data_IF_413558640275
#
_entry.id   IF_413558640275
#
_cell.length_a   1.000
_cell.length_b   1.000
_cell.length_c   1.000
_cell.angle_alpha   90.00
_cell.angle_beta   90.00
_cell.angle_gamma   90.00
#
_symmetry.space_group_name_H-M   'P 1'
#
loop_
_entity.id
_entity.type
_entity.pdbx_description
1 polymer ?
#
# COMPACT_ATOMS: atom_id res chain seq x y z
N UNK A 1 -9.77 5.11 23.35
CA UNK A 1 -9.04 5.00 24.29
C UNK A 1 -7.44 5.20 23.50
N UNK A 2 -6.98 5.49 24.49
CA UNK A 2 -5.25 6.11 24.21
C UNK A 2 -4.70 4.63 23.94
N UNK A 3 -3.83 4.68 22.91
CA UNK A 3 -3.02 3.15 23.24
C UNK A 3 -1.70 3.67 22.45
N UNK A 4 -0.84 3.20 23.04
CA UNK A 4 0.96 2.80 22.25
C UNK A 4 0.62 1.96 21.07
N UNK A 5 0.95 2.69 19.58
CA UNK A 5 1.03 2.04 18.44
C UNK A 5 2.26 1.17 18.02
N UNK A 6 2.73 0.32 17.84
CA UNK A 6 3.67 -0.10 17.17
C UNK A 6 3.44 0.08 15.78
N UNK A 7 4.11 0.70 14.67
CA UNK A 7 3.91 1.43 13.42
C UNK A 7 5.24 0.35 12.96
N UNK A 8 5.37 -0.57 11.72
CA UNK A 8 6.42 -0.90 10.99
C UNK A 8 6.26 0.06 9.80
N UNK A 9 7.19 0.96 9.09
CA UNK A 9 7.42 1.42 8.07
C UNK A 9 6.62 2.63 8.42
N UNK A 10 7.18 3.59 9.47
CA UNK A 10 6.49 4.54 10.38
C UNK A 10 7.61 5.71 9.31
N UNK A 11 8.68 5.31 8.10
CA UNK A 11 9.40 6.65 7.80
C UNK A 11 8.56 6.36 6.38
N UNK A 12 8.12 5.65 5.85
CA UNK A 12 7.40 5.09 4.32
C UNK A 12 6.60 6.25 4.08
N UNK A 13 6.04 6.38 2.58
CA UNK A 13 5.27 7.31 2.22
C UNK A 13 3.84 7.42 3.18
N UNK A 14 3.50 5.97 3.16
CA UNK A 14 2.19 5.57 4.05
C UNK A 14 2.22 6.11 5.35
N UNK A 15 3.08 5.08 5.86
CA UNK A 15 3.44 5.53 7.14
C UNK A 15 3.74 6.87 7.89
N UNK A 16 4.28 7.51 7.22
CA UNK A 16 4.42 8.81 7.25
C UNK A 16 3.22 9.92 7.89
N UNK A 17 2.52 9.67 7.33
CA UNK A 17 1.25 10.20 6.82
C UNK A 17 0.45 9.62 8.17
N UNK A 18 0.40 8.20 8.52
CA UNK A 18 -0.29 7.63 9.54
C UNK A 18 0.28 7.93 11.38
N UNK A 19 1.47 8.48 10.82
CA UNK A 19 2.11 9.05 12.50
C UNK A 19 1.98 9.89 13.13
N UNK A 20 1.75 11.10 12.60
CA UNK A 20 0.68 12.38 12.72
C UNK A 20 -0.76 12.04 12.94
N UNK A 21 -1.40 11.38 12.14
CA UNK A 21 -2.48 11.04 12.22
C UNK A 21 -3.09 10.32 13.74
N UNK A 22 -1.57 9.53 14.43
CA UNK A 22 -1.86 8.88 15.03
C UNK A 22 -1.77 9.78 16.30
N UNK A 23 -0.95 10.19 16.44
CA UNK A 23 -0.13 11.80 17.86
C UNK A 23 -1.78 12.80 17.41
N UNK A 24 -1.77 12.71 16.80
CA UNK A 24 -3.46 14.22 16.68
C UNK A 24 -4.66 13.52 17.49
N UNK A 25 -4.77 12.01 17.56
CA UNK A 25 -5.69 11.71 17.95
C UNK A 25 -5.60 11.09 19.58
N UNK A 26 -4.12 11.66 19.99
CA UNK A 26 -3.51 11.23 21.16
C UNK A 26 -3.02 9.87 21.31
N UNK A 27 -2.97 9.17 20.49
CA UNK A 27 -2.13 7.79 20.84
C UNK A 27 -0.15 7.75 20.73
N UNK A 28 0.54 7.38 21.27
CA UNK A 28 1.54 7.35 21.42
C UNK A 28 2.29 6.36 20.52
N UNK A 29 3.20 6.66 19.87
CA UNK A 29 3.36 5.77 18.39
C UNK A 29 5.17 5.44 18.84
N UNK A 30 5.21 3.92 18.38
CA UNK A 30 6.57 3.05 18.75
C UNK A 30 7.21 3.56 16.80
N UNK A 31 8.01 3.37 16.45
CA UNK A 31 8.32 3.46 15.26
C UNK A 31 9.55 2.86 15.08
N UNK A 32 9.28 1.78 13.81
CA UNK A 32 10.07 0.58 13.48
C UNK A 32 11.29 1.48 12.51
N UNK A 33 12.50 1.93 12.72
CA UNK A 33 13.24 1.84 11.37
C UNK A 33 15.04 1.04 11.58
N UNK A 34 15.40 1.24 10.42
CA UNK A 34 16.68 0.61 10.49
C UNK A 34 17.84 1.47 10.10
N UNK A 35 17.38 2.83 9.91
CA UNK A 35 18.26 3.82 9.03
C UNK A 35 18.37 4.82 10.24
N UNK A 36 19.62 5.61 10.36
CA UNK A 36 19.84 7.04 11.17
C UNK A 36 18.92 8.04 10.63
N UNK A 37 18.85 8.15 9.34
CA UNK A 37 17.68 9.06 9.03
C UNK A 37 16.32 9.29 9.44
N UNK A 38 16.36 7.47 9.35
CA UNK A 38 14.68 7.54 10.19
C UNK A 38 14.46 7.79 11.28
N UNK A 39 16.04 7.09 12.19
CA UNK A 39 15.72 7.36 13.84
C UNK A 39 15.47 9.45 13.93
N UNK A 40 16.23 10.03 12.88
CA UNK A 40 16.01 11.45 13.50
C UNK A 40 14.93 11.62 12.73
N UNK A 41 14.38 11.42 11.56
CA UNK A 41 12.72 11.70 11.30
C UNK A 41 12.09 11.27 12.21
N UNK A 42 11.71 10.01 12.67
CA UNK A 42 10.83 9.84 13.60
C UNK A 42 11.05 11.34 15.10
N UNK A 43 12.06 11.20 15.77
CA UNK A 43 12.59 12.01 16.77
C UNK A 43 11.86 13.14 16.48
N UNK A 44 12.16 13.96 15.40
CA UNK A 44 11.74 14.95 14.96
C UNK A 44 10.29 15.01 15.30
N UNK A 45 8.96 13.60 14.47
CA UNK A 45 7.66 13.85 14.55
C UNK A 45 7.35 13.27 16.43
N UNK A 46 8.06 13.68 17.29
CA UNK A 46 7.78 13.74 18.61
C UNK A 46 7.78 11.63 18.96
N UNK A 47 8.18 11.16 18.11
CA UNK A 47 7.65 9.13 18.11
C UNK A 47 8.80 8.51 18.82
N UNK A 48 8.66 7.31 19.67
CA UNK A 48 9.62 6.77 20.00
C UNK A 48 9.98 6.07 19.18
N UNK A 49 11.09 5.93 18.66
CA UNK A 49 12.31 5.20 18.09
C UNK A 49 12.32 3.20 18.46
N UNK A 50 12.24 2.31 18.09
CA UNK A 50 12.06 1.39 17.99
C UNK A 50 13.13 0.58 16.39
N UNK A 51 14.17 0.25 16.81
CA UNK A 51 15.62 0.01 15.82
C UNK A 51 15.31 -1.45 15.67
N UNK A 52 15.14 -1.76 13.91
CA UNK A 52 14.65 -3.12 13.89
C UNK A 52 14.77 -3.13 12.21
N UNK A 53 14.71 -4.23 11.47
CA UNK A 53 14.61 -4.41 10.19
C UNK A 53 13.23 -6.00 10.03
N UNK A 54 13.02 -6.07 8.74
CA UNK A 54 12.26 -7.01 8.33
C UNK A 54 12.68 -8.46 8.44
N UNK A 55 13.27 -8.56 8.61
CA UNK A 55 14.41 -9.82 8.61
C UNK A 55 14.54 -9.97 10.43
N UNK A 56 14.63 -8.96 11.04
CA UNK A 56 14.66 -9.56 12.22
C UNK A 56 13.38 -10.01 13.27
N UNK A 57 13.16 -10.60 13.27
CA UNK A 57 11.50 -11.25 14.03
C UNK A 57 11.36 -11.14 15.05
N UNK A 58 12.97 -10.94 16.33
CA UNK A 58 12.94 -10.77 17.76
C UNK A 58 12.56 -9.18 17.57
N UNK A 59 13.58 -8.37 17.08
CA UNK A 59 12.99 -6.84 17.01
C UNK A 59 11.49 -6.80 16.96
N UNK A 60 11.29 -7.28 15.91
CA UNK A 60 9.44 -7.19 15.74
C UNK A 60 8.44 -7.30 16.65
N UNK A 61 8.76 -8.63 17.33
CA UNK A 61 8.27 -9.28 18.30
C UNK A 61 8.51 -8.73 19.72
N UNK A 62 9.79 -7.80 20.09
CA UNK A 62 9.80 -6.84 20.81
C UNK A 62 8.81 -5.43 20.95
N UNK A 63 8.75 -5.23 19.85
CA UNK A 63 7.77 -3.92 19.38
C UNK A 63 6.55 -3.59 19.65
N UNK A 64 6.00 -4.94 19.31
CA UNK A 64 4.61 -5.76 19.31
C UNK A 64 4.51 -6.23 21.10
N UNK A 65 5.50 -6.40 21.66
CA UNK A 65 5.02 -7.05 22.92
C UNK A 65 5.00 -5.49 23.74
N UNK A 66 5.55 -4.61 23.54
CA UNK A 66 5.98 -3.03 24.29
C UNK A 66 4.65 -2.20 23.96
N UNK A 67 3.81 -2.53 23.08
CA UNK A 67 2.48 -1.70 22.70
C UNK A 67 1.25 -2.51 22.51
N UNK A 68 0.35 -1.44 22.33
CA UNK A 68 -1.45 -1.66 22.82
C UNK A 68 -2.31 -2.27 21.55
N UNK A 69 -0.82 -1.95 20.44
CA UNK A 69 -1.63 -2.33 19.08
C UNK A 69 -0.65 -2.32 17.67
N UNK A 70 -0.61 -2.74 17.02
CA UNK A 70 0.68 -3.04 15.96
C UNK A 70 -0.76 -2.57 14.35
N UNK A 71 0.33 -1.51 13.78
CA UNK A 71 -0.30 -1.13 12.53
C UNK A 71 1.28 -1.65 11.77
N UNK A 72 1.23 -2.85 10.37
CA UNK A 72 2.17 -2.77 9.80
C UNK A 72 1.74 -2.84 8.46
N UNK A 73 2.52 -1.45 7.94
CA UNK A 73 2.96 -0.83 6.51
C UNK A 73 4.19 -1.61 5.75
N UNK A 74 5.39 -1.46 6.74
CA UNK A 74 6.55 -2.07 6.19
C UNK A 74 6.30 -3.35 4.82
N UNK A 75 6.91 -2.68 3.64
CA UNK A 75 6.77 -3.83 2.96
C UNK A 75 8.15 -3.45 1.93
N UNK A 76 8.98 -4.09 1.19
CA UNK A 76 10.05 -4.22 0.38
C UNK A 76 9.41 -4.40 -0.63
N UNK A 77 9.61 -2.98 -1.56
CA UNK A 77 8.83 -2.98 -3.03
C UNK A 77 10.16 -3.10 -4.03
N UNK A 78 10.74 -4.54 -3.80
CA UNK A 78 11.62 -4.92 -5.21
C UNK A 78 10.61 -6.25 -6.00
N UNK A 79 9.89 -5.82 -6.59
CA UNK A 79 9.48 -6.71 -7.40
C UNK A 79 9.94 -7.90 -8.34
N UNK A 80 11.38 -7.36 -8.43
CA UNK A 80 12.10 -8.60 -9.40
C UNK A 80 12.46 -9.62 -8.58
N UNK A 81 11.82 -9.51 -7.29
CA UNK A 81 12.35 -10.30 -5.70
C UNK A 81 10.36 -10.92 -5.52
N UNK A 82 9.45 -10.17 -6.65
CA UNK A 82 8.10 -10.20 -5.02
C UNK A 82 7.89 -11.44 -4.83
N UNK A 83 7.83 -12.41 -5.10
CA UNK A 83 7.22 -13.47 -4.41
C UNK A 83 8.31 -14.36 -2.85
N UNK A 84 9.59 -13.89 -3.23
CA UNK A 84 10.14 -14.04 -1.82
C UNK A 84 10.20 -12.63 -0.92
N UNK A 85 9.75 -11.77 -1.22
CA UNK A 85 9.10 -10.34 -0.57
C UNK A 85 8.05 -10.49 0.23
N UNK A 86 6.85 -11.30 -0.63
CA UNK A 86 5.64 -11.94 0.12
C UNK A 86 5.43 -13.06 1.17
N UNK A 87 6.35 -13.66 0.77
CA UNK A 87 7.28 -14.66 1.55
C UNK A 87 7.67 -14.44 3.03
N UNK A 88 8.18 -13.29 2.71
CA UNK A 88 9.21 -12.14 4.02
C UNK A 88 7.78 -11.49 4.62
N UNK A 89 6.94 -10.90 4.23
CA UNK A 89 5.81 -10.25 4.74
C UNK A 89 5.20 -11.12 5.37
N UNK A 90 4.50 -12.31 5.20
CA UNK A 90 4.51 -13.60 5.83
C UNK A 90 5.00 -13.72 7.28
N UNK A 91 6.09 -14.28 7.11
CA UNK A 91 6.43 -14.33 8.50
C UNK A 91 6.79 -13.51 9.32
N UNK A 92 6.60 -12.20 8.81
CA UNK A 92 6.38 -11.18 9.83
C UNK A 92 5.19 -10.86 10.02
N UNK A 93 4.35 -10.98 9.62
CA UNK A 93 2.71 -10.78 10.06
C UNK A 93 2.47 -12.41 11.12
N UNK A 94 3.08 -13.04 10.57
CA UNK A 94 2.83 -14.74 11.90
C UNK A 94 3.44 -14.31 12.62
N UNK A 95 4.79 -13.36 12.87
CA UNK A 95 6.04 -13.46 14.27
C UNK A 95 5.20 -12.01 15.20
N UNK A 96 4.49 -10.78 14.17
CA UNK A 96 3.69 -10.09 14.74
C UNK A 96 2.54 -10.46 15.49
N UNK A 97 1.75 -11.76 15.08
CA UNK A 97 0.79 -12.26 15.67
C UNK A 97 0.65 -13.37 16.54
N UNK A 98 2.04 -14.03 17.07
CA UNK A 98 2.83 -14.62 17.62
C UNK A 98 2.33 -14.32 19.13
N UNK A 99 3.10 -13.07 19.32
CA UNK A 99 3.01 -12.23 20.20
C UNK A 99 1.71 -11.61 20.55
N UNK A 100 0.77 -11.60 19.82
CA UNK A 100 -0.55 -11.03 19.90
C UNK A 100 -1.61 -11.55 21.08
N UNK A 101 -1.40 -13.06 20.29
CA UNK A 101 -1.95 -14.24 20.68
C UNK A 101 -2.66 -14.28 22.54
N UNK A 102 -3.93 -14.17 22.14
CA UNK A 102 -4.64 -14.55 23.31
C UNK A 102 -4.80 -13.03 24.13
N UNK A 103 -4.83 -11.92 23.24
CA UNK A 103 -4.93 -10.82 23.72
C UNK A 103 -5.81 -9.90 22.90
N UNK A 104 -6.30 -9.25 23.32
CA UNK A 104 -7.11 -8.27 22.53
C UNK A 104 -6.79 -6.91 21.98
N UNK A 105 -5.64 -7.32 21.87
CA UNK A 105 -5.00 -6.43 21.08
C UNK A 105 -4.45 -5.97 19.48
N UNK A 106 -5.31 -5.18 18.79
CA UNK A 106 -5.49 -5.30 17.38
C UNK A 106 -4.03 -5.28 16.95
N UNK A 107 -3.92 -6.01 15.54
CA UNK A 107 -2.93 -6.26 14.30
C UNK A 107 -4.12 -5.67 13.34
N UNK A 108 -3.36 -4.49 12.69
CA UNK A 108 -3.82 -4.08 10.81
C UNK A 108 -2.38 -4.71 10.11
N UNK A 109 -2.98 -5.42 9.70
CA UNK A 109 -1.91 -5.37 8.39
C UNK A 109 -2.07 -5.13 6.92
N UNK A 110 -1.68 -4.62 6.11
CA UNK A 110 -1.35 -3.91 4.90
C UNK A 110 -1.46 -5.22 3.62
N UNK A 111 -2.88 -4.83 2.62
CA UNK A 111 -2.82 -5.79 1.23
C UNK A 111 -3.01 -4.66 0.56
N UNK A 112 -3.65 -5.16 -0.64
CA UNK A 112 -3.65 -4.35 -1.68
C UNK A 112 -4.97 -4.81 -2.73
N UNK A 113 -5.74 -4.40 -3.19
CA UNK A 113 -7.95 -4.31 -3.89
C UNK A 113 -7.02 -5.21 -5.04
N UNK A 114 -6.04 -5.00 -5.72
CA UNK A 114 -5.93 -6.28 -6.35
C UNK A 114 -5.91 -7.58 -6.62
N UNK A 115 -5.72 -7.82 -5.72
CA UNK A 115 -5.84 -9.53 -5.30
C UNK A 115 -7.21 -10.03 -4.37
N UNK A 116 -8.43 -9.09 -4.44
CA UNK A 116 -9.78 -9.35 -4.48
C UNK A 116 -10.17 -10.24 -5.19
N UNK A 117 -10.53 -11.14 -5.44
CA UNK A 117 -11.77 -11.68 -6.37
C UNK A 117 -13.01 -11.65 -6.95
N UNK A 118 -13.28 -10.59 -7.46
CA UNK A 118 -14.19 -10.05 -8.23
C UNK A 118 -14.80 -10.96 -9.10
N UNK A 119 -16.03 -10.74 -9.63
CA UNK A 119 -16.85 -10.58 -10.98
C UNK A 119 -16.12 -10.01 -12.01
N UNK A 120 -16.20 -10.17 -13.19
CA UNK A 120 -15.80 -9.23 -14.17
C UNK A 120 -16.58 -8.07 -14.17
N UNK A 121 -16.13 -7.43 -14.36
CA UNK A 121 -16.98 -5.55 -14.53
C UNK A 121 -17.39 -5.23 -13.53
N UNK A 122 -17.52 -6.26 -12.26
CA UNK A 122 -18.07 -5.39 -10.94
C UNK A 122 -16.59 -4.95 -10.13
N UNK A 123 -17.06 -3.90 -9.23
CA UNK A 123 -15.95 -3.31 -8.48
C UNK A 123 -15.74 -4.36 -7.25
N UNK A 124 -14.86 -4.65 -7.06
CA UNK A 124 -14.25 -5.33 -5.61
C UNK A 124 -14.65 -4.82 -4.18
N UNK A 125 -14.99 -5.46 -3.66
CA UNK A 125 -15.60 -5.44 -1.89
C UNK A 125 -14.79 -5.70 -1.23
N UNK A 126 -15.22 -5.47 0.08
CA UNK A 126 -14.11 -6.14 1.37
C UNK A 126 -14.66 -7.63 1.59
N UNK A 127 -15.95 -7.82 1.12
CA UNK A 127 -16.52 -8.91 1.03
C UNK A 127 -15.89 -10.15 0.38
N UNK A 128 -14.99 -9.70 -0.90
CA UNK A 128 -14.76 -10.66 -1.91
C UNK A 128 -13.02 -11.06 -1.31
N UNK A 129 -12.92 -12.46 -0.99
CA UNK A 129 -11.87 -13.02 -1.00
C UNK A 129 -10.78 -13.39 -1.69
N UNK A 130 -9.88 -13.23 -1.25
CA UNK A 130 -8.87 -13.85 -2.62
C UNK A 130 -9.15 -15.42 -2.16
N UNK A 131 -8.48 -15.73 -3.85
CA UNK A 131 -8.45 -17.34 -4.58
C UNK A 131 -6.87 -17.43 -3.54
N UNK A 132 -7.34 -18.91 -3.06
CA UNK A 132 -6.10 -19.72 -2.56
C UNK A 132 -4.49 -20.05 -3.27
N UNK A 133 -5.09 -20.03 -4.47
CA UNK A 133 -3.67 -19.62 -5.88
C UNK A 133 -3.75 -18.99 -6.76
N UNK A 134 -3.83 -17.84 -5.75
CA UNK A 134 -4.11 -16.31 -6.50
C UNK A 134 -2.41 -15.79 -7.16
N UNK A 135 -2.76 -15.48 -8.92
CA UNK A 135 -1.23 -15.58 -9.41
C UNK A 135 -0.98 -14.41 -8.94
N UNK A 136 -1.22 -13.41 -8.21
CA UNK A 136 -0.52 -12.22 -7.26
C UNK A 136 0.07 -12.87 -6.00
N UNK A 137 1.38 -13.11 -6.35
CA UNK A 137 2.14 -13.71 -4.61
C UNK A 137 1.62 -12.25 -3.14
N UNK A 138 1.32 -11.16 -3.53
CA UNK A 138 1.08 -10.38 -2.03
C UNK A 138 -0.26 -11.41 -1.50
N UNK A 139 -0.93 -12.04 -2.02
CA UNK A 139 -2.04 -12.97 -1.44
C UNK A 139 -1.75 -13.72 -0.02
N UNK A 140 -0.34 -13.93 0.32
CA UNK A 140 0.52 -14.36 1.45
C UNK A 140 -0.26 -13.70 2.37
N UNK A 141 0.38 -12.11 2.47
CA UNK A 141 -0.07 -11.49 3.49
C UNK A 141 -1.45 -11.89 4.47
N UNK A 142 -3.01 -12.00 3.33
CA UNK A 142 -4.08 -12.19 3.91
C UNK A 142 -4.27 -13.13 4.13
N UNK A 143 -3.27 -14.65 3.42
CA UNK A 143 -3.46 -16.32 4.73
C UNK A 143 -2.52 -15.90 5.25
N UNK A 144 -1.38 -15.01 5.79
CA UNK A 144 -1.06 -14.99 7.25
C UNK A 144 -2.42 -14.37 8.02
N UNK A 145 -2.52 -13.17 7.58
CA UNK A 145 -3.57 -12.89 8.58
C UNK A 145 -4.86 -13.36 9.07
N UNK A 146 -5.37 -14.80 7.94
CA UNK A 146 -5.98 -15.83 8.34
C UNK A 146 -5.36 -16.66 9.31
N UNK A 147 -4.37 -17.27 8.96
CA UNK A 147 -3.64 -18.00 9.89
C UNK A 147 -3.67 -17.54 11.77
N UNK A 148 -3.09 -16.02 11.44
CA UNK A 148 -3.11 -15.65 13.14
C UNK A 148 -4.51 -15.55 13.66
N UNK A 149 -5.20 -15.01 12.95
CA UNK A 149 -6.75 -14.79 13.07
C UNK A 149 -7.21 -16.45 13.99
N UNK A 150 -7.00 -17.23 13.29
CA UNK A 150 -7.28 -18.57 13.56
C UNK A 150 -6.93 -19.02 14.95
N UNK A 151 -5.47 -18.55 15.19
CA UNK A 151 -5.09 -18.54 16.90
C UNK A 151 -5.04 -17.53 17.82
N UNK A 152 -6.36 -17.25 17.47
CA UNK A 152 -7.15 -15.89 18.69
C UNK A 152 -6.59 -14.63 18.55
N UNK A 153 -5.78 -14.12 17.66
CA UNK A 153 -5.75 -13.26 17.66
C UNK A 153 -6.33 -12.15 16.84
N UNK A 154 -6.67 -10.66 17.58
CA UNK A 154 -7.76 -9.47 16.86
C UNK A 154 -6.80 -9.13 15.62
N UNK A 155 -7.04 -9.50 14.32
CA UNK A 155 -6.44 -9.01 12.87
C UNK A 155 -7.18 -8.93 12.14
N UNK A 156 -7.04 -7.82 11.61
CA UNK A 156 -7.61 -7.37 10.33
C UNK A 156 -6.62 -6.69 9.05
N UNK A 157 -7.43 -6.50 7.67
CA UNK A 157 -6.43 -6.17 6.93
C UNK A 157 -6.74 -4.74 6.30
N UNK A 158 -5.77 -3.68 6.05
CA UNK A 158 -5.97 -2.97 4.89
C UNK A 158 -5.86 -2.88 3.77
N UNK A 159 -6.69 -3.17 2.68
CA UNK A 159 -6.27 -3.03 1.26
C UNK A 159 -6.41 -2.15 1.03
N UNK A 160 -5.27 -1.21 -0.14
CA UNK A 160 -5.17 -0.49 -0.47
C UNK A 160 -4.89 -0.32 -2.03
N UNK A 161 -5.24 0.66 -2.84
CA UNK A 161 -5.65 1.05 -4.10
C UNK A 161 -3.68 2.05 -4.54
N UNK A 162 -4.12 2.28 -5.35
CA UNK A 162 -3.16 3.48 -5.54
C UNK A 162 -3.39 4.80 -4.44
N UNK A 163 -2.63 4.36 -3.39
CA UNK A 163 -2.28 5.69 -2.48
C UNK A 163 -1.73 6.55 -3.41
N UNK A 164 -1.99 7.71 -3.00
CA UNK A 164 -1.62 9.13 -4.11
C UNK A 164 -1.41 10.28 -3.02
N UNK A 165 -0.44 11.20 -3.63
CA UNK A 165 -0.34 12.52 -3.23
C UNK A 165 0.19 13.18 -4.72
N UNK A 166 1.01 14.67 -4.51
CA UNK A 166 1.78 15.06 -5.38
C UNK A 166 3.15 14.75 -5.83
N UNK A 167 3.55 13.93 -4.82
CA UNK A 167 4.64 13.57 -4.58
C UNK A 167 5.09 12.07 -5.44
N UNK A 168 3.99 11.38 -4.57
CA UNK A 168 3.78 9.28 -5.66
C UNK A 168 2.92 8.67 -5.29
N UNK A 169 2.89 7.61 -6.00
CA UNK A 169 1.46 7.01 -6.55
C UNK A 169 1.28 6.11 -6.76
N UNK A 170 1.70 5.13 -5.67
CA UNK A 170 1.64 3.76 -5.73
C UNK A 170 2.43 3.12 -6.99
N UNK A 171 1.18 2.14 -7.43
CA UNK A 171 2.11 1.66 -8.78
C UNK A 171 2.85 2.52 -9.87
N UNK A 172 1.53 4.12 -10.45
CA UNK A 172 2.03 4.94 -11.37
C UNK A 172 3.28 5.37 -11.33
N UNK A 173 3.66 6.01 -9.99
CA UNK A 173 4.93 6.27 -9.57
C UNK A 173 6.01 5.71 -10.48
N UNK A 174 6.13 4.31 -10.79
CA UNK A 174 6.49 3.44 -12.08
C UNK A 174 6.49 3.29 -13.19
N UNK A 175 5.11 3.43 -13.25
CA UNK A 175 4.82 4.24 -14.72
C UNK A 175 5.48 4.85 -14.92
N UNK A 176 5.26 6.44 -14.78
CA UNK A 176 6.14 7.93 -14.57
C UNK A 176 7.49 7.71 -15.03
N UNK A 177 8.29 6.84 -14.39
CA UNK A 177 9.58 6.35 -14.29
C UNK A 177 10.24 5.39 -15.69
N UNK A 178 9.17 4.61 -15.86
CA UNK A 178 9.06 3.92 -17.36
C UNK A 178 8.63 5.00 -18.54
N UNK A 179 7.84 5.80 -18.62
CA UNK A 179 7.58 6.59 -19.47
C UNK A 179 8.93 7.79 -19.72
N UNK A 180 9.37 8.16 -18.51
CA UNK A 180 10.47 9.02 -18.46
C UNK A 180 11.73 8.21 -19.20
N UNK A 181 11.96 6.79 -18.72
CA UNK A 181 13.03 6.21 -19.70
C UNK A 181 12.66 5.76 -20.85
N UNK A 182 11.89 5.59 -21.55
CA UNK A 182 11.32 5.02 -22.83
C UNK A 182 11.02 6.34 -23.91
N UNK A 183 10.69 7.48 -23.02
CA UNK A 183 10.31 8.88 -23.72
C UNK A 183 8.87 9.31 -24.64
N UNK A 184 7.93 7.91 -23.84
CA UNK A 184 6.73 7.49 -24.37
C UNK A 184 5.95 7.19 -22.97
N UNK A 185 4.74 7.83 -22.69
CA UNK A 185 3.61 7.28 -21.73
C UNK A 185 2.80 6.22 -22.51
N UNK A 186 2.41 5.41 -21.72
CA UNK A 186 1.55 4.17 -22.90
C UNK A 186 0.56 3.24 -21.88
N UNK A 187 -0.43 3.02 -22.41
CA UNK A 187 -1.68 2.19 -21.60
C UNK A 187 -2.22 0.67 -22.75
N UNK A 188 -2.36 -0.27 -21.91
CA UNK A 188 -3.07 -1.54 -22.48
C UNK A 188 -3.64 -1.23 -23.45
N UNK A 189 -4.01 -1.77 -24.63
CA UNK A 189 -5.45 -1.93 -25.53
C UNK A 189 -6.02 -0.70 -25.58
N UNK A 190 -7.24 -0.39 -25.34
CA UNK A 190 -8.10 1.07 -25.14
C UNK A 190 -8.00 1.55 -24.04
N UNK A 191 -7.21 1.56 -23.05
CA UNK A 191 -6.62 2.02 -21.69
C UNK A 191 -7.89 2.17 -20.91
N UNK A 192 -9.56 0.83 -21.51
CA UNK A 192 -10.25 1.51 -20.02
C UNK A 192 -10.77 1.06 -19.27
N UNK A 193 -9.39 0.17 -18.80
CA UNK A 193 -9.09 -0.54 -17.27
C UNK A 193 -8.92 0.17 -16.19
N UNK A 194 -9.23 -0.13 -15.09
CA UNK A 194 -9.30 1.18 -14.36
C UNK A 194 -8.51 0.43 -12.86
N UNK A 195 -7.71 1.37 -12.44
CA UNK A 195 -7.35 0.97 -11.05
C UNK A 195 -8.01 2.45 -10.46
N UNK A 196 -8.35 1.32 -8.81
CA UNK A 196 -8.68 2.53 -7.59
C UNK A 196 -8.04 3.38 -7.36
N UNK A 197 -8.24 4.23 -6.61
CA UNK A 197 -7.22 5.41 -5.87
C UNK A 197 -8.34 6.07 -4.45
N UNK A 198 -7.28 6.17 -3.89
CA UNK A 198 -7.31 7.33 -2.63
C UNK A 198 -5.60 8.07 -2.29
N UNK A 199 -6.42 9.24 -2.03
CA UNK A 199 -5.01 10.06 -1.03
C UNK A 199 -4.78 9.81 0.07
N UNK A 200 -3.73 10.22 0.08
CA UNK A 200 -2.50 9.36 1.20
C UNK A 200 -3.08 9.53 3.04
N UNK A 201 -3.75 10.85 2.68
CA UNK A 201 -4.33 11.57 4.13
C UNK A 201 -6.05 10.85 4.15
N UNK A 202 -6.46 10.43 3.10
CA UNK A 202 -7.41 9.64 3.83
C UNK A 202 -7.35 7.79 3.63
N UNK A 203 -6.38 7.45 3.55
CA UNK A 203 -5.90 6.10 4.05
C UNK A 203 -4.99 6.42 5.24
N UNK A 204 -4.26 7.21 5.68
CA UNK A 204 -3.67 7.64 7.39
C UNK A 204 -4.74 7.41 8.33
N UNK A 205 -5.83 8.40 7.91
CA UNK A 205 -7.89 8.57 8.42
C UNK A 205 -8.20 7.35 8.91
N UNK A 206 -8.27 6.18 7.71
CA UNK A 206 -8.60 5.21 7.88
C UNK A 206 -8.14 4.37 8.47
N UNK A 207 -6.96 4.05 8.76
CA UNK A 207 -5.90 3.01 9.24
C UNK A 207 -6.00 3.72 11.04
N UNK A 208 -6.11 4.77 11.42
CA UNK A 208 -6.22 5.24 12.29
C UNK A 208 -7.71 4.43 13.21
N UNK A 209 -9.15 4.45 12.22
CA UNK A 209 -9.92 3.93 12.26
C UNK A 209 -9.99 2.63 12.56
N UNK A 210 -9.41 2.26 11.34
CA UNK A 210 -9.82 0.49 11.62
C UNK A 210 -8.71 0.24 12.82
N UNK A 211 -7.97 0.83 13.21
CA UNK A 211 -6.97 0.14 14.59
C UNK A 211 -8.21 0.26 16.00
N UNK A 212 -8.59 1.54 15.50
CA UNK A 212 -9.19 1.64 16.93
C UNK A 212 -10.77 0.74 17.18
N UNK A 213 -11.42 0.24 16.15
CA UNK A 213 -12.70 -0.33 15.83
C UNK A 213 -12.65 -1.37 15.15
N UNK A 214 -10.84 -2.18 15.13
CA UNK A 214 -10.66 -3.31 14.65
C UNK A 214 -11.37 -4.72 15.20
N UNK A 215 -12.45 -5.37 13.64
CA UNK A 215 -12.89 -6.62 14.12
C UNK A 215 -12.10 -7.22 13.24
N UNK A 216 -12.23 -8.53 14.21
CA UNK A 216 -11.38 -9.67 13.71
C UNK A 216 -12.02 -10.01 12.28
N UNK A 217 -10.95 -10.44 11.37
CA UNK A 217 -11.35 -11.14 9.77
C UNK A 217 -11.89 -9.81 9.13
N UNK A 218 -11.85 -8.71 9.94
CA UNK A 218 -12.11 -7.89 8.73
C UNK A 218 -11.20 -7.04 7.69
N UNK A 219 -11.99 -6.98 6.35
CA UNK A 219 -11.41 -6.36 5.47
C UNK A 219 -11.75 -4.66 5.30
N UNK A 220 -10.59 -4.02 5.14
CA UNK A 220 -11.14 -2.65 4.94
C UNK A 220 -10.32 -1.82 3.96
N UNK A 221 -11.25 -1.25 2.53
CA UNK A 221 -10.90 -1.18 1.59
C UNK A 221 -10.59 0.74 1.67
N UNK A 222 -9.30 1.00 1.38
CA UNK A 222 -8.91 2.49 1.54
C UNK A 222 -9.12 2.80 0.00
N UNK A 223 -10.63 3.30 -0.51
CA UNK A 223 -11.02 3.98 -1.98
C UNK A 223 -11.67 4.69 -1.98
N UNK A 224 -11.14 5.44 -2.26
CA UNK A 224 -11.82 6.98 -2.48
C UNK A 224 -12.32 7.58 -4.02
N UNK A 225 -11.98 6.76 -5.08
CA UNK A 225 -12.33 6.84 -6.29
C UNK A 225 -11.99 5.48 -6.84
N UNK A 226 -13.48 4.44 -7.21
CA UNK A 226 -13.53 3.21 -7.37
C UNK A 226 -12.67 3.00 -8.49
N UNK A 227 -12.55 3.58 -9.51
CA UNK A 227 -11.40 3.33 -10.74
C UNK A 227 -11.59 4.53 -11.76
N UNK A 228 -9.71 4.69 -11.41
CA UNK A 228 -9.75 5.92 -12.63
C UNK A 228 -9.09 5.07 -14.40
N UNK A 229 -9.70 5.43 -15.26
CA UNK A 229 -9.15 5.09 -16.23
C UNK A 229 -7.61 4.98 -16.31
N UNK A 230 -6.90 3.66 -17.28
CA UNK A 230 -5.50 3.72 -17.48
C UNK A 230 -5.38 4.48 -18.63
N UNK A 231 -6.06 4.95 -19.45
CA UNK A 231 -5.94 5.92 -20.08
C UNK A 231 -5.21 7.00 -20.05
N UNK A 232 -6.66 7.57 -18.97
CA UNK A 232 -6.78 8.98 -18.34
C UNK A 232 -5.39 9.28 -17.84
N UNK A 233 -4.83 8.28 -17.02
CA UNK A 233 -3.40 8.24 -16.75
C UNK A 233 -2.34 8.61 -17.04
N UNK A 234 -2.57 7.72 -18.39
CA UNK A 234 -0.95 8.19 -19.19
C UNK A 234 -1.04 9.42 -19.70
N UNK A 235 -2.53 9.56 -19.94
CA UNK A 235 -2.48 11.03 -21.12
C UNK A 235 -1.63 12.07 -20.13
N UNK A 236 -2.35 12.37 -18.58
CA UNK A 236 -2.15 12.71 -17.84
C UNK A 236 -0.39 13.26 -17.46
N UNK A 237 0.20 11.82 -17.40
CA UNK A 237 1.84 11.49 -17.20
C UNK A 237 2.39 11.88 -18.85
N UNK A 238 1.84 11.39 -20.41
CA UNK A 238 2.50 12.10 -21.36
C UNK A 238 2.29 13.49 -21.44
N UNK A 239 1.50 14.57 -20.84
CA UNK A 239 1.39 15.91 -20.70
C UNK A 239 2.28 16.25 -19.58
N UNK A 240 2.30 15.83 -18.68
CA UNK A 240 3.90 16.36 -17.24
C UNK A 240 4.50 16.02 -18.10
N UNK A 241 5.14 15.16 -18.96
CA UNK A 241 6.59 14.65 -19.29
C UNK A 241 6.92 15.29 -20.52
N UNK A 242 6.08 15.42 -21.28
CA UNK A 242 6.03 16.22 -22.89
C UNK A 242 6.62 15.42 -23.56
N UNK A 243 5.42 14.13 -23.35
CA UNK A 243 6.23 12.81 -24.43
C UNK A 243 4.98 12.49 -24.87
N UNK A 244 4.83 11.22 -26.31
CA UNK A 244 3.81 10.73 -26.71
C UNK A 244 2.87 9.63 -25.82
N UNK A 245 1.53 9.95 -25.91
CA UNK A 245 1.02 8.75 -25.53
C UNK A 245 0.48 8.28 -26.44
N UNK A 246 0.52 6.78 -25.82
CA UNK A 246 0.78 5.19 -26.56
C UNK A 246 -0.37 4.19 -26.33
N UNK A 247 -1.31 3.82 -27.50
CA UNK A 247 -1.65 2.34 -27.21
C UNK A 247 -0.77 1.39 -27.41
N UNK A 248 -0.39 0.11 -26.76
CA UNK A 248 0.37 -1.08 -26.89
C UNK A 248 -0.34 -2.16 -26.69
N UNK A 249 -0.33 -3.24 -27.42
CA UNK A 249 -1.40 -4.13 -27.33
C UNK A 249 -0.67 -5.21 -26.19
N UNK A 250 -2.07 -5.93 -25.96
CA UNK A 250 -1.84 -6.88 -24.70
C UNK A 250 -0.69 -7.83 -25.11
N UNK A 251 0.16 -8.20 -26.31
CA UNK A 251 0.79 -9.22 -26.49
C UNK A 251 2.00 -8.02 -26.04
N UNK A 252 1.51 -6.98 -26.27
CA UNK A 252 3.06 -6.07 -26.39
C UNK A 252 3.48 -5.56 -24.60
N UNK A 253 2.77 -5.82 -23.70
CA UNK A 253 2.29 -5.47 -22.45
C UNK A 253 3.84 -5.97 -21.76
N UNK A 254 4.15 -7.04 -21.83
CA UNK A 254 5.33 -7.62 -21.24
C UNK A 254 6.68 -6.92 -21.54
N UNK A 255 6.82 -6.65 -23.19
CA UNK A 255 8.01 -6.28 -23.04
C UNK A 255 8.41 -4.70 -22.95
N UNK A 256 7.29 -3.76 -22.96
CA UNK A 256 6.56 -2.87 -22.74
C UNK A 256 6.96 -1.76 -20.95
N UNK A 257 5.89 -2.87 -19.94
CA UNK A 257 6.16 -2.52 -19.09
C UNK A 257 7.06 -3.58 -17.88
N UNK A 258 7.29 -4.10 -18.62
CA UNK A 258 8.45 -5.78 -17.44
C UNK A 258 7.20 -5.83 -16.39
N UNK A 259 7.72 -5.83 -15.63
CA UNK A 259 7.20 -6.49 -14.39
C UNK A 259 5.71 -6.16 -14.14
N UNK A 260 5.98 -4.61 -14.58
CA UNK A 260 4.17 -4.06 -14.21
C UNK A 260 3.17 -4.51 -15.23
N UNK A 261 3.61 -5.05 -16.30
CA UNK A 261 2.96 -5.65 -17.32
C UNK A 261 1.22 -6.38 -16.27
N UNK A 262 2.07 -7.14 -15.25
CA UNK A 262 1.01 -7.95 -14.30
C UNK A 262 0.17 -7.18 -13.90
N UNK A 263 -0.01 -5.98 -13.84
CA UNK A 263 -1.11 -4.83 -13.56
C UNK A 263 -1.55 -3.79 -15.14
N UNK A 264 -0.28 -3.50 -15.66
CA UNK A 264 -1.01 -2.73 -16.36
C UNK A 264 -2.73 -2.77 -17.55
N UNK A 265 -2.65 -4.04 -17.75
CA UNK A 265 -3.39 -4.48 -18.46
C UNK A 265 -5.13 -5.00 -17.41
N UNK A 266 -4.84 -5.01 -16.86
CA UNK A 266 -6.06 -5.35 -15.45
C UNK A 266 -7.08 -3.87 -14.84
N UNK A 267 -8.14 -4.62 -14.92
CA UNK A 267 -9.32 -3.76 -14.82
C UNK A 267 -9.78 -4.22 -13.42
N UNK A 268 -9.18 -3.11 -12.52
CA UNK A 268 -9.01 -3.91 -10.70
C UNK A 268 -9.59 -2.67 -10.20
N UNK A 269 -11.41 -2.26 -10.48
CA UNK A 269 -11.90 -1.60 -9.90
C UNK A 269 -12.60 -1.87 -7.96
N UNK A 270 -12.59 -0.85 -7.40
CA UNK A 270 -12.89 -1.59 -5.86
C UNK A 270 -13.43 -0.47 -5.08
N UNK A 271 -14.47 -0.96 -4.81
CA UNK A 271 -15.37 -0.25 -3.63
C UNK A 271 -14.95 -0.18 -2.39
N UNK A 272 -15.34 0.75 -1.21
CA UNK A 272 -15.36 0.99 -0.02
C UNK A 272 -16.61 1.17 0.35
N UNK A 273 -17.38 1.12 0.15
CA UNK A 273 -18.70 1.05 0.70
C UNK A 273 -19.30 0.75 1.61
N UNK A 274 -19.12 -0.50 2.27
CA UNK A 274 -19.19 -1.14 3.74
C UNK A 274 -18.01 -0.71 4.32
N UNK A 275 -16.61 0.11 4.19
CA UNK A 275 -15.49 0.58 4.83
C UNK A 275 -16.07 1.76 5.65
N UNK A 276 -16.89 2.02 4.50
CA UNK A 276 -17.15 3.67 4.75
C UNK A 276 -18.32 3.84 5.94
N UNK A 277 -19.49 3.04 6.04
CA UNK A 277 -20.39 2.47 6.90
C UNK A 277 -20.11 2.44 8.32
N UNK A 278 -19.04 0.77 8.02
CA UNK A 278 -18.54 0.43 9.36
C UNK A 278 -17.95 1.58 10.22
N UNK A 279 -17.11 2.13 9.45
CA UNK A 279 -15.92 3.06 10.09
C UNK A 279 -16.63 4.19 10.41
N UNK A 280 -17.67 4.89 9.26
CA UNK A 280 -18.45 6.08 9.43
C UNK A 280 -16.74 7.18 8.92
N UNK A 281 -16.13 5.89 8.11
CA UNK A 281 -15.08 6.99 7.13
C UNK A 281 -15.70 7.62 5.87
N UNK A 282 -15.14 9.08 5.72
CA UNK A 282 -15.41 9.50 4.48
C UNK A 282 -14.06 9.85 3.77
N UNK A 283 -13.58 9.88 2.65
CA UNK A 283 -12.42 10.09 1.88
C UNK A 283 -12.47 11.51 1.50
N UNK A 284 -11.98 12.68 1.30
CA UNK A 284 -11.94 14.16 1.44
C UNK A 284 -10.73 15.01 0.11
N UNK A 285 -10.18 14.00 0.42
CA UNK A 285 -8.46 14.37 -0.27
C UNK A 285 -9.24 14.61 -2.09
N UNK A 286 -7.80 15.19 -2.93
CA UNK A 286 -8.03 15.05 -3.80
C UNK A 286 -7.96 13.90 -4.68
N UNK A 287 -8.35 13.82 -5.76
CA UNK A 287 -8.59 12.71 -6.75
C UNK A 287 -7.39 12.11 -7.58
N UNK A 288 -7.10 11.21 -7.81
CA UNK A 288 -5.40 11.15 -8.33
C UNK A 288 -5.05 11.98 -9.57
N UNK A 289 -5.99 12.28 -10.75
CA UNK A 289 -6.08 13.10 -11.79
C UNK A 289 -5.18 14.17 -11.23
N UNK A 290 -6.23 15.17 -10.30
CA UNK A 290 -5.50 16.32 -9.72
C UNK A 290 -4.68 16.21 -9.21
N UNK A 291 -3.71 15.38 -8.22
CA UNK A 291 -2.49 15.35 -7.86
C UNK A 291 -1.37 14.98 -8.87
N UNK A 292 -1.64 14.05 -10.14
CA UNK A 292 -0.97 13.88 -10.70
C UNK A 292 -0.40 15.53 -12.03
N UNK A 293 -1.30 16.34 -12.45
CA UNK A 293 -1.71 17.76 -12.65
C UNK A 293 -0.73 18.27 -11.97
N UNK A 294 -0.72 18.09 -10.75
CA UNK A 294 0.40 19.07 -9.85
C UNK A 294 1.67 18.63 -9.57
N UNK A 295 2.11 17.55 -9.87
CA UNK A 295 2.96 16.77 -9.72
C UNK A 295 4.47 17.57 -10.37
N UNK A 296 5.32 17.66 -9.96
CA UNK A 296 6.67 18.19 -10.45
C UNK A 296 6.98 17.02 -10.73
N UNK A 297 7.02 16.99 -12.51
CA UNK A 297 7.69 15.69 -13.07
C UNK A 297 9.25 16.17 -13.79
N UNK A 298 9.34 17.06 -13.29
CA UNK A 298 10.65 17.21 -13.93
C UNK A 298 11.72 17.49 -12.58
N UNK A 299 11.82 17.41 -11.10
CA UNK A 299 12.35 17.54 -10.37
C UNK A 299 13.04 16.33 -9.65
N UNK A 300 14.22 16.07 -10.28
CA UNK A 300 15.03 14.96 -9.76
C UNK A 300 15.01 15.03 -8.22
N UNK A 301 15.22 15.81 -7.63
CA UNK A 301 15.28 16.00 -6.51
C UNK A 301 14.15 15.79 -5.23
N UNK A 302 12.39 15.44 -5.98
CA UNK A 302 11.25 15.42 -4.98
C UNK A 302 11.47 13.96 -4.49
N UNK A 303 12.56 13.43 -3.79
CA UNK A 303 12.76 12.45 -2.63
C UNK A 303 12.35 10.97 -2.80
N UNK A 304 12.38 10.67 -3.95
CA UNK A 304 12.21 9.05 -4.75
C UNK A 304 13.53 8.70 -4.76
N UNK A 305 14.15 7.98 -3.79
CA UNK A 305 15.19 7.20 -4.13
C UNK A 305 15.08 5.95 -4.42
N UNK A 306 14.41 6.10 -6.03
CA UNK A 306 14.29 4.65 -6.73
C UNK A 306 15.34 3.72 -6.69
N UNK A 307 15.48 2.90 -5.85
CA UNK A 307 16.04 1.49 -6.73
C UNK A 307 16.32 1.27 -7.89
N UNK A 308 17.18 1.72 -8.77
CA UNK A 308 17.67 1.32 -10.20
C UNK A 308 17.03 -0.16 -11.11
N UNK A 309 15.81 0.38 -11.57
CA UNK A 309 15.51 -1.16 -12.37
C UNK A 309 16.83 -1.92 -13.15
N UNK A 310 16.81 -3.16 -12.06
CA UNK A 310 18.06 -4.21 -12.75
C UNK A 310 17.91 -4.06 -14.07
N UNK A 311 19.24 -3.84 -14.81
CA UNK A 311 19.53 -3.76 -16.24
C UNK A 311 19.39 -5.37 -16.22
N UNK A 312 18.73 -5.81 -17.37
CA UNK A 312 18.64 -7.36 -18.01
C UNK A 312 19.92 -7.39 -18.79
N UNK A 313 20.63 -8.47 -18.19
CA UNK A 313 22.01 -8.53 -18.52
C UNK A 313 21.51 -9.35 -19.45
N UNK A 314 22.05 -8.84 -20.91
CA UNK A 314 21.91 -9.54 -22.55
C UNK A 314 22.03 -11.16 -22.22
#
# INVERSE_FOLDING_TARGET
>A
MKMRVFVTGATGFIGSAIVPELINAGHQVLGLTRSEAGVKSLMAAGVQVHRGDLSDLESLRKGAVMSDGVIHTAFTHDFSRFQEVCDQDRRVIEALGSVLAGSNRPLLITSGTGIANAAPGRPATEQDAPETCHPIPRVASEQAAASVAAKGVRVGVMRLPQVHNTVKQGLITYAIELARQKGVSAYVGDGRNRWPAAHVLDAARLYRRALEKLETGARYHAVAEEGVPLRDIAEVIGRGLRVPVISVSPEEAQSHFGWLAAFAGRDLPASSALTQERLAWRPTGPGLIADLEQMCYFDADAGVAFAPLARASR
#
